data_IF_439303785606
#
_entry.id   IF_439303785606
#
_cell.length_a   1.000
_cell.length_b   1.000
_cell.length_c   1.000
_cell.angle_alpha   90.00
_cell.angle_beta   90.00
_cell.angle_gamma   90.00
#
_symmetry.space_group_name_H-M   'P 1'
#
loop_
_entity.id
_entity.type
_entity.pdbx_description
1 polymer ?
#
# COMPACT_ATOMS: atom_id res chain seq x y z
N UNK A 1 -5.04 -3.09 1.61
CA UNK A 1 -3.59 -3.04 1.18
C UNK A 1 -2.70 -4.44 1.93
N UNK A 2 -1.54 -4.28 1.14
CA UNK A 2 -0.79 -5.34 2.19
C UNK A 2 0.69 -4.49 1.74
N UNK A 3 1.73 -4.37 2.81
CA UNK A 3 3.01 -3.70 2.69
C UNK A 3 3.85 -4.75 3.66
N UNK A 4 5.30 -5.02 2.30
CA UNK A 4 5.55 -5.68 3.40
C UNK A 4 6.99 -5.29 3.06
N UNK A 5 8.33 -5.20 4.03
CA UNK A 5 9.66 -4.15 3.86
C UNK A 5 10.56 -5.56 3.99
N UNK A 6 10.83 -6.23 2.66
CA UNK A 6 12.26 -7.09 2.76
C UNK A 6 13.06 -7.49 3.86
N UNK A 7 13.82 -5.97 4.36
CA UNK A 7 14.38 -5.51 4.93
C UNK A 7 15.98 -6.04 4.17
N UNK A 8 16.58 -7.26 5.44
CA UNK A 8 17.98 -7.96 5.03
C UNK A 8 17.60 -9.38 4.54
N UNK A 9 16.06 -9.42 3.65
CA UNK A 9 16.01 -10.27 3.15
C UNK A 9 14.52 -11.11 3.57
N UNK A 10 13.79 -12.12 2.57
CA UNK A 10 12.18 -12.81 2.68
C UNK A 10 12.24 -13.19 1.54
N UNK A 11 11.52 -14.33 1.58
CA UNK A 11 11.07 -15.35 0.81
C UNK A 11 9.65 -15.41 1.02
N UNK A 12 8.36 -14.96 -0.11
CA UNK A 12 7.55 -15.09 -0.01
C UNK A 12 6.58 -15.83 -1.32
N UNK A 13 5.77 -16.01 -1.27
CA UNK A 13 4.65 -16.40 -2.82
C UNK A 13 3.29 -16.04 -2.68
N UNK A 14 2.85 -15.81 -3.63
CA UNK A 14 1.17 -14.92 -3.57
C UNK A 14 0.78 -15.76 -4.65
N UNK A 15 -0.53 -16.30 -4.45
CA UNK A 15 -1.46 -17.20 -4.72
C UNK A 15 -2.91 -16.88 -5.02
N UNK A 16 -3.75 -17.14 -6.45
CA UNK A 16 -5.14 -17.31 -6.15
C UNK A 16 -5.57 -18.12 -5.22
N UNK A 17 -6.63 -17.69 -4.42
CA UNK A 17 -6.97 -18.97 -3.40
C UNK A 17 -8.08 -19.60 -4.10
N UNK A 18 -8.93 -18.99 -4.88
CA UNK A 18 -9.86 -19.28 -5.97
C UNK A 18 -9.80 -20.04 -6.84
N UNK A 19 -10.69 -21.47 -7.04
CA UNK A 19 -10.41 -22.10 -8.21
C UNK A 19 -11.58 -22.02 -9.42
N UNK A 20 -12.29 -20.31 -8.74
CA UNK A 20 -13.32 -20.00 -10.16
C UNK A 20 -13.33 -18.39 -10.51
N UNK A 21 -12.87 -17.69 -9.58
CA UNK A 21 -12.72 -16.57 -9.42
C UNK A 21 -11.09 -15.81 -9.97
N UNK A 22 -11.54 -14.99 -11.02
CA UNK A 22 -10.29 -14.31 -10.63
C UNK A 22 -9.33 -13.26 -10.03
N UNK A 23 -8.40 -13.50 -9.51
CA UNK A 23 -7.66 -12.40 -8.57
C UNK A 23 -6.81 -11.33 -10.01
N UNK A 24 -7.08 -10.16 -9.11
CA UNK A 24 -6.69 -8.77 -10.62
C UNK A 24 -5.97 -7.86 -8.71
N UNK A 25 -4.76 -7.52 -9.30
CA UNK A 25 -4.70 -6.50 -8.02
C UNK A 25 -3.03 -5.85 -9.01
N UNK A 26 -2.83 -4.77 -8.02
CA UNK A 26 -1.51 -3.92 -8.42
C UNK A 26 -0.38 -4.23 -7.27
N UNK A 27 0.71 -4.59 -8.34
CA UNK A 27 2.05 -4.91 -7.24
C UNK A 27 2.81 -3.44 -7.38
N UNK A 28 3.14 -3.06 -6.33
CA UNK A 28 4.16 -2.02 -6.52
C UNK A 28 5.41 -1.91 -5.40
N UNK A 29 6.61 -1.45 -6.09
CA UNK A 29 7.88 -1.75 -5.73
C UNK A 29 8.12 -0.59 -5.40
N UNK A 30 8.42 0.08 -4.13
CA UNK A 30 9.36 1.12 -3.15
C UNK A 30 10.75 1.02 -2.64
N UNK A 31 11.77 1.43 -3.91
CA UNK A 31 12.83 1.60 -2.77
C UNK A 31 13.18 2.26 -1.39
N UNK A 32 13.33 1.58 -0.45
CA UNK A 32 13.50 2.09 0.85
C UNK A 32 14.43 2.80 1.01
N UNK A 33 14.44 4.12 1.85
CA UNK A 33 15.47 4.74 2.36
C UNK A 33 16.67 4.16 2.57
N UNK A 34 16.36 3.22 3.70
CA UNK A 34 17.16 2.56 4.76
C UNK A 34 17.68 1.24 4.14
N UNK A 35 18.16 0.54 4.03
CA UNK A 35 18.89 -0.47 3.32
C UNK A 35 18.86 -1.76 4.72
N UNK A 36 18.90 -3.49 4.86
CA UNK A 36 19.31 -3.84 5.57
C UNK A 36 18.69 -3.80 7.16
N UNK A 37 17.44 -3.17 7.51
CA UNK A 37 16.55 -2.92 8.40
C UNK A 37 15.97 -4.54 8.56
N UNK A 38 15.36 -5.00 9.79
CA UNK A 38 14.78 -5.88 9.87
C UNK A 38 13.01 -6.11 9.10
N UNK A 39 12.91 -7.02 8.31
CA UNK A 39 11.54 -7.50 7.83
C UNK A 39 10.60 -6.58 8.56
N UNK A 40 9.52 -6.67 7.75
CA UNK A 40 8.27 -6.47 8.44
C UNK A 40 6.99 -6.44 7.24
N UNK A 41 6.12 -6.48 7.75
CA UNK A 41 4.65 -6.94 7.41
C UNK A 41 3.74 -6.03 7.88
N UNK A 42 2.74 -5.36 7.07
CA UNK A 42 1.55 -5.11 7.48
C UNK A 42 0.09 -5.10 6.72
N UNK A 43 -0.71 -5.17 7.19
CA UNK A 43 -1.98 -5.73 6.18
C UNK A 43 -2.88 -4.64 7.27
N UNK A 44 -3.96 -3.60 5.80
CA UNK A 44 -4.99 -2.79 6.87
C UNK A 44 -5.98 -2.78 5.75
N UNK A 45 -7.45 -2.77 5.52
CA UNK A 45 -8.50 -2.44 4.78
C UNK A 45 -8.75 -0.95 4.76
N UNK A 46 -8.78 -0.11 4.19
CA UNK A 46 -8.95 1.32 4.00
C UNK A 46 -10.58 1.63 3.66
N UNK A 47 -11.27 0.64 2.85
CA UNK A 47 -12.42 1.02 2.55
C UNK A 47 -12.41 1.23 1.04
N UNK A 48 -13.33 1.53 0.41
CA UNK A 48 -13.59 2.10 -1.36
C UNK A 48 -14.34 3.56 -1.27
N UNK A 49 -14.33 4.49 -0.02
CA UNK A 49 -15.41 5.55 -0.09
C UNK A 49 -14.82 6.18 -1.12
N UNK A 50 -15.22 7.17 -1.86
CA UNK A 50 -15.04 8.30 -2.63
C UNK A 50 -14.71 9.52 -2.13
N UNK A 51 -13.68 10.02 -2.62
CA UNK A 51 -12.41 10.61 -2.45
C UNK A 51 -11.23 10.24 -1.96
N UNK A 52 -10.07 11.30 -1.62
CA UNK A 52 -8.73 10.59 -1.30
C UNK A 52 -8.51 9.96 0.18
N UNK A 53 -7.78 8.90 -0.13
CA UNK A 53 -7.45 8.27 1.44
C UNK A 53 -6.25 8.08 1.36
N UNK A 54 -5.41 8.92 2.61
CA UNK A 54 -4.09 8.31 2.50
C UNK A 54 -3.79 6.70 2.95
N UNK A 55 -2.98 6.04 2.61
CA UNK A 55 -2.94 4.68 2.73
C UNK A 55 -1.38 4.30 3.45
N UNK A 56 0.18 5.05 3.00
CA UNK A 56 0.76 4.52 3.53
C UNK A 56 1.68 6.09 3.86
N UNK A 57 2.23 6.05 4.64
CA UNK A 57 2.81 7.53 5.32
C UNK A 57 4.77 7.34 5.81
N UNK A 58 5.81 8.20 6.26
CA UNK A 58 6.58 7.79 6.05
C UNK A 58 6.63 7.85 8.13
N UNK A 59 5.85 8.06 8.54
CA UNK A 59 5.25 7.78 9.99
C UNK A 59 4.56 7.27 10.86
N UNK A 60 3.39 6.70 9.53
CA UNK A 60 2.42 6.02 10.21
C UNK A 60 1.59 5.79 10.95
N UNK A 61 1.07 7.63 10.87
CA UNK A 61 0.01 8.52 11.66
C UNK A 61 -1.30 8.07 11.00
N UNK A 62 -1.94 8.44 11.48
CA UNK A 62 -3.93 8.66 11.55
C UNK A 62 -3.85 7.00 10.67
N UNK A 63 -3.35 5.89 11.66
CA UNK A 63 -3.47 4.70 11.24
C UNK A 63 -2.99 4.34 9.84
N UNK A 64 -2.14 5.17 9.10
CA UNK A 64 -1.86 4.64 7.52
C UNK A 64 -0.50 3.49 7.54
N UNK A 65 -0.30 2.88 7.02
CA UNK A 65 0.41 1.91 6.64
C UNK A 65 2.15 2.72 6.97
N UNK A 66 2.87 2.17 8.15
CA UNK A 66 4.64 3.17 8.10
C UNK A 66 5.17 2.30 6.92
N UNK A 67 5.48 3.33 5.85
CA UNK A 67 6.53 3.15 4.57
C UNK A 67 7.97 3.78 4.94
N UNK A 68 8.87 2.57 4.66
CA UNK A 68 10.22 2.87 4.71
C UNK A 68 10.94 3.83 4.12
N UNK A 69 9.92 4.39 3.55
CA UNK A 69 10.81 5.61 2.40
C UNK A 69 10.42 7.66 2.48
N UNK A 70 10.68 8.42 2.39
CA UNK A 70 10.31 9.64 2.19
C UNK A 70 9.29 9.71 1.19
N UNK A 71 7.84 8.90 1.37
CA UNK A 71 7.22 9.12 0.09
C UNK A 71 5.98 8.88 1.12
N UNK A 72 4.61 9.37 0.30
CA UNK A 72 2.90 9.07 0.75
C UNK A 72 2.30 8.57 -0.53
N UNK A 73 1.44 7.47 -0.26
CA UNK A 73 0.92 6.88 -1.02
C UNK A 73 -0.85 7.17 -0.59
N UNK A 74 -1.39 7.28 -1.84
CA UNK A 74 -2.85 8.05 -1.65
C UNK A 74 -3.62 6.54 -2.75
N UNK A 75 -4.89 6.45 -2.11
CA UNK A 75 -6.15 6.18 -3.25
C UNK A 75 -6.71 7.51 -3.37
N UNK A 76 -6.94 7.93 -4.68
CA UNK A 76 -8.23 8.53 -4.85
C UNK A 76 -9.55 7.29 -5.64
N UNK A 77 -10.63 7.61 -5.31
CA UNK A 77 -11.45 6.93 -6.09
C UNK A 77 -12.66 8.55 -6.08
N UNK A 78 -12.67 8.34 -7.91
CA UNK A 78 -13.58 9.79 -8.32
C UNK A 78 -14.70 9.05 -8.93
N UNK A 79 -15.58 9.76 -8.56
CA UNK A 79 -17.09 10.00 -9.60
C UNK A 79 -16.80 10.11 -10.62
N UNK A 80 -18.22 9.55 -11.73
CA UNK A 80 -17.43 10.27 -13.46
C UNK A 80 -17.88 11.88 -13.23
N UNK A 81 -16.85 12.54 -13.80
CA UNK A 81 -17.32 14.14 -13.87
C UNK A 81 -16.59 14.80 -12.92
N UNK A 82 -16.01 14.37 -11.92
CA UNK A 82 -15.62 14.54 -10.64
C UNK A 82 -14.39 15.04 -11.11
N UNK A 83 -13.63 16.51 -10.17
CA UNK A 83 -11.99 16.41 -9.88
C UNK A 83 -12.21 16.63 -8.55
N UNK A 84 -10.50 16.12 -8.11
CA UNK A 84 -10.19 16.48 -6.44
C UNK A 84 -8.67 17.61 -6.78
N UNK A 85 -8.85 18.65 -6.31
CA UNK A 85 -7.38 19.17 -6.42
C UNK A 85 -6.48 18.46 -4.85
N UNK A 86 -4.68 18.31 -5.39
CA UNK A 86 -4.35 17.85 -4.64
C UNK A 86 -2.82 18.53 -4.54
N UNK A 87 -2.79 19.39 -3.34
CA UNK A 87 -1.34 20.12 -3.22
C UNK A 87 -0.23 19.20 -3.02
#
# INVERSE_FOLDING_TARGET
FQLMSAGKGIYHSEYNASNQDTLRFLQIWIQPNTFGTKPGYQQKYFGRNPGLTTIATPTGENGTLLIKQDATLHQLILEPSSELNFE
#
